data_IF_264711089299
#
_entry.id   IF_264711089299
#
_cell.length_a   1.000
_cell.length_b   1.000
_cell.length_c   1.000
_cell.angle_alpha   90.00
_cell.angle_beta   90.00
_cell.angle_gamma   90.00
#
_symmetry.space_group_name_H-M   'P 1'
#
loop_
_entity.id
_entity.type
_entity.pdbx_description
1 polymer ?
#
# COMPACT_ATOMS: atom_id res chain seq x y z
N UNK A 1 12.31 15.39 -23.58
CA UNK A 1 12.66 16.95 -23.27
C UNK A 1 12.01 17.71 -22.04
N UNK A 2 11.04 17.55 -21.92
CA UNK A 2 10.03 18.38 -21.03
C UNK A 2 10.16 17.69 -19.56
N UNK A 3 9.91 16.23 -20.01
CA UNK A 3 10.17 15.36 -18.30
C UNK A 3 11.51 15.46 -17.94
N UNK A 4 12.66 15.03 -18.05
CA UNK A 4 14.01 15.20 -17.95
C UNK A 4 14.33 16.86 -17.26
N UNK A 5 13.88 17.89 -18.18
CA UNK A 5 14.18 19.04 -17.60
C UNK A 5 12.96 19.24 -16.45
N UNK A 6 12.16 19.18 -16.15
CA UNK A 6 11.41 18.85 -14.70
C UNK A 6 11.95 18.57 -13.41
N UNK A 7 12.90 17.64 -14.18
CA UNK A 7 13.60 16.71 -12.83
C UNK A 7 15.02 17.48 -12.75
N UNK A 8 15.64 18.18 -13.87
CA UNK A 8 17.17 18.64 -13.78
C UNK A 8 17.29 20.03 -13.45
N UNK A 9 15.57 20.55 -13.02
CA UNK A 9 15.50 22.05 -12.50
C UNK A 9 14.89 21.51 -11.23
N UNK A 10 14.00 20.66 -11.12
CA UNK A 10 13.94 20.80 -9.50
C UNK A 10 15.37 20.06 -8.85
N UNK A 11 15.86 19.38 -8.99
CA UNK A 11 16.94 18.92 -8.21
C UNK A 11 17.82 19.98 -8.12
N UNK A 12 18.38 21.14 -9.38
CA UNK A 12 18.92 22.16 -9.01
C UNK A 12 18.63 22.82 -8.42
N UNK A 13 17.46 23.38 -8.52
CA UNK A 13 16.62 24.63 -7.22
C UNK A 13 17.21 23.91 -5.94
N UNK A 14 16.47 22.70 -5.66
CA UNK A 14 16.77 22.01 -4.60
C UNK A 14 18.24 22.23 -3.88
N UNK A 15 19.50 21.98 -4.86
CA UNK A 15 20.90 22.53 -4.53
C UNK A 15 21.20 24.22 -4.04
N UNK A 16 20.51 25.09 -5.25
CA UNK A 16 20.58 26.20 -4.98
C UNK A 16 19.88 26.79 -3.64
N UNK A 17 18.90 26.20 -3.57
CA UNK A 17 18.03 27.27 -2.60
C UNK A 17 17.84 26.83 -1.37
N UNK A 18 18.35 25.19 -0.99
CA UNK A 18 18.21 24.42 0.15
C UNK A 18 17.07 23.24 -0.07
N UNK A 19 17.24 22.30 0.99
CA UNK A 19 15.90 21.45 0.86
C UNK A 19 15.13 22.20 2.58
N UNK A 20 14.22 22.31 2.46
CA UNK A 20 13.50 22.14 3.97
C UNK A 20 13.63 21.44 4.74
N UNK A 21 14.30 21.89 5.34
CA UNK A 21 14.80 21.22 7.02
C UNK A 21 13.90 20.28 8.04
N UNK A 22 12.39 20.96 7.62
CA UNK A 22 11.66 19.96 8.56
C UNK A 22 10.81 18.72 7.63
N UNK A 23 11.41 18.91 6.58
CA UNK A 23 10.71 18.12 5.41
C UNK A 23 11.91 17.00 5.64
N UNK A 24 12.91 17.41 6.28
CA UNK A 24 14.33 16.55 6.08
C UNK A 24 13.74 15.51 7.52
N UNK A 25 13.85 16.51 8.74
CA UNK A 25 13.75 15.92 10.13
C UNK A 25 12.08 15.00 9.55
N UNK A 26 11.03 15.60 9.08
CA UNK A 26 9.68 14.48 8.87
C UNK A 26 10.54 12.90 8.64
N UNK A 27 11.14 13.33 7.39
CA UNK A 27 11.86 11.88 6.24
C UNK A 27 12.22 11.12 7.76
N UNK A 28 13.17 11.18 8.45
CA UNK A 28 14.30 11.12 8.99
C UNK A 28 13.47 10.12 10.11
N UNK A 29 12.59 10.80 10.86
CA UNK A 29 11.96 10.11 11.66
C UNK A 29 10.47 8.91 11.74
N UNK A 30 9.82 9.12 10.21
CA UNK A 30 9.47 8.48 9.31
C UNK A 30 10.22 7.07 9.32
N UNK A 31 11.45 6.96 8.79
CA UNK A 31 12.51 5.65 8.98
C UNK A 31 12.46 5.80 10.37
N UNK A 32 13.02 6.34 10.88
CA UNK A 32 13.78 5.60 12.23
C UNK A 32 12.51 5.05 13.27
N UNK A 33 10.80 5.75 13.18
CA UNK A 33 9.95 4.98 13.69
C UNK A 33 9.76 4.03 13.03
N UNK A 34 10.11 3.80 11.94
CA UNK A 34 9.59 2.19 11.23
C UNK A 34 10.90 0.99 11.97
N UNK A 35 11.74 1.85 11.67
CA UNK A 35 12.70 1.02 12.52
C UNK A 35 12.38 0.03 13.76
N UNK A 36 11.75 1.53 14.81
CA UNK A 36 12.40 1.14 15.97
C UNK A 36 10.72 -0.20 16.38
N UNK A 37 9.46 0.60 15.49
CA UNK A 37 8.53 -0.64 15.63
C UNK A 37 9.02 -2.01 14.83
N UNK A 38 9.47 -1.96 13.83
CA UNK A 38 10.13 -3.19 12.87
C UNK A 38 8.61 -4.05 13.30
N UNK A 39 7.71 -3.74 12.47
CA UNK A 39 6.35 -4.22 12.42
C UNK A 39 6.59 -4.46 11.10
N UNK A 40 6.82 -5.73 10.76
CA UNK A 40 6.39 -5.86 9.42
C UNK A 40 5.59 -6.85 8.61
N UNK A 41 4.60 -6.80 9.59
CA UNK A 41 2.71 -7.13 8.96
C UNK A 41 2.78 -9.26 9.27
N UNK A 42 2.65 -9.50 8.25
CA UNK A 42 2.43 -10.73 8.19
C UNK A 42 3.71 -11.52 8.02
N UNK A 43 5.05 -10.84 7.77
CA UNK A 43 6.41 -11.70 7.50
C UNK A 43 6.59 -11.37 8.48
N UNK A 44 7.46 -12.82 9.12
CA UNK A 44 8.42 -13.06 10.29
C UNK A 44 9.75 -11.87 10.37
N UNK A 45 9.48 -11.20 11.39
CA UNK A 45 10.68 -10.41 12.05
C UNK A 45 12.02 -11.13 11.42
N UNK A 46 12.02 -12.42 11.67
CA UNK A 46 13.74 -13.53 11.24
C UNK A 46 13.87 -13.40 10.02
N UNK A 47 12.84 -13.44 8.98
CA UNK A 47 13.37 -13.59 7.40
C UNK A 47 13.63 -12.30 7.28
N UNK A 48 12.65 -10.67 7.58
CA UNK A 48 13.25 -9.51 7.32
C UNK A 48 14.55 -9.28 7.44
N UNK A 49 15.02 -9.73 8.98
CA UNK A 49 16.31 -9.20 9.43
C UNK A 49 17.44 -10.21 8.74
N UNK A 50 17.09 -11.04 8.57
CA UNK A 50 17.73 -12.31 7.74
C UNK A 50 18.02 -11.69 6.35
N UNK A 51 17.06 -11.26 5.63
CA UNK A 51 17.46 -10.57 3.98
C UNK A 51 18.04 -8.98 4.45
N UNK A 52 18.17 -8.44 5.30
CA UNK A 52 18.76 -7.40 5.87
C UNK A 52 19.98 -7.47 5.80
N UNK A 53 20.76 -8.30 6.66
CA UNK A 53 22.01 -9.44 6.53
C UNK A 53 22.66 -9.68 5.32
N UNK A 54 21.62 -10.43 4.59
CA UNK A 54 21.42 -11.02 3.39
C UNK A 54 22.51 -9.77 2.28
N UNK A 55 21.81 -8.60 2.68
CA UNK A 55 22.43 -7.52 1.77
C UNK A 55 23.91 -6.47 1.18
N UNK A 56 23.84 -6.86 2.98
CA UNK A 56 25.75 -6.78 2.95
C UNK A 56 26.62 -7.98 2.51
N UNK A 57 26.11 -8.83 3.60
CA UNK A 57 26.98 -10.01 3.73
C UNK A 57 27.51 -10.45 2.13
N UNK A 58 26.60 -10.71 1.43
CA UNK A 58 26.48 -11.29 -0.48
C UNK A 58 27.43 -10.11 -0.70
N UNK A 59 28.27 -9.27 -0.10
CA UNK A 59 29.46 -7.95 -0.80
C UNK A 59 30.46 -8.12 0.11
N UNK A 60 30.14 -8.33 1.51
CA UNK A 60 30.80 -8.36 2.33
C UNK A 60 31.07 -9.32 3.60
N UNK A 61 32.14 -10.06 3.79
CA UNK A 61 31.99 -10.98 4.39
C UNK A 61 32.37 -10.35 5.72
N UNK A 62 33.26 -9.35 6.28
CA UNK A 62 33.43 -8.36 7.08
C UNK A 62 32.20 -7.64 7.82
N UNK A 63 31.05 -7.40 6.63
CA UNK A 63 30.49 -6.67 7.28
C UNK A 63 28.62 -6.86 7.42
N UNK A 64 28.79 -8.21 7.99
CA UNK A 64 27.38 -8.94 7.39
C UNK A 64 26.41 -8.57 8.39
N UNK A 65 26.20 -7.59 9.08
CA UNK A 65 25.43 -6.53 10.41
C UNK A 65 25.53 -5.57 9.96
N UNK A 66 25.68 -4.92 8.93
CA UNK A 66 25.62 -3.05 9.01
C UNK A 66 24.66 -2.74 8.95
N UNK A 67 23.68 -3.44 7.97
CA UNK A 67 22.70 -2.92 7.87
C UNK A 67 21.11 -3.34 9.16
N UNK A 68 21.99 -3.62 10.25
CA UNK A 68 21.00 -3.78 11.79
C UNK A 68 21.63 -2.63 12.57
N UNK A 69 22.40 -1.84 12.60
CA UNK A 69 22.81 -0.71 13.22
C UNK A 69 22.40 0.76 13.04
N UNK A 70 20.93 0.73 12.51
CA UNK A 70 20.69 2.47 11.86
C UNK A 70 20.68 3.34 12.81
N UNK A 71 20.60 3.14 14.13
CA UNK A 71 20.30 3.91 15.10
C UNK A 71 21.52 5.29 15.20
N UNK A 72 22.51 4.56 14.94
CA UNK A 72 23.53 5.67 14.65
C UNK A 72 23.64 6.37 13.19
N UNK A 73 23.12 5.96 12.32
CA UNK A 73 22.80 6.35 11.11
C UNK A 73 21.44 7.41 11.29
N UNK A 74 20.57 7.49 11.76
CA UNK A 74 19.93 8.51 12.14
C UNK A 74 20.71 9.21 12.62
N UNK A 75 21.11 9.05 13.84
CA UNK A 75 21.74 10.40 14.44
C UNK A 75 22.28 11.33 13.44
N UNK A 76 23.50 10.67 13.03
CA UNK A 76 24.46 11.19 11.96
C UNK A 76 23.59 12.25 10.64
N UNK A 77 22.19 11.50 10.28
CA UNK A 77 21.54 12.28 9.31
C UNK A 77 20.47 13.31 10.33
N UNK A 78 20.52 13.14 11.51
CA UNK A 78 20.41 14.92 12.09
C UNK A 78 20.85 15.51 12.15
N UNK A 79 21.67 14.92 12.47
CA UNK A 79 22.99 16.38 12.41
C UNK A 79 23.73 16.96 11.29
N UNK A 80 23.40 16.39 10.21
CA UNK A 80 23.54 16.79 8.43
C UNK A 80 22.36 17.92 8.30
N UNK A 81 21.27 18.19 8.96
CA UNK A 81 20.36 18.75 8.67
C UNK A 81 20.83 20.08 8.90
N UNK A 82 20.89 21.16 7.90
CA UNK A 82 21.10 22.46 7.59
C UNK A 82 22.96 22.62 7.27
N UNK A 83 23.74 21.56 7.26
CA UNK A 83 25.01 21.38 6.88
C UNK A 83 25.18 21.86 5.44
N UNK A 84 23.93 21.71 4.24
CA UNK A 84 24.56 21.56 2.78
C UNK A 84 24.47 20.12 2.23
N UNK A 85 24.81 19.11 3.35
CA UNK A 85 24.96 17.82 2.67
C UNK A 85 24.27 17.21 2.26
N UNK A 86 22.78 17.22 2.29
CA UNK A 86 22.25 16.84 1.09
C UNK A 86 21.84 17.22 -0.04
N UNK A 87 22.19 18.67 -0.20
CA UNK A 87 22.71 19.16 -1.33
C UNK A 87 23.53 18.67 -1.96
N UNK A 88 24.02 18.96 -1.62
CA UNK A 88 26.20 18.23 -1.71
C UNK A 88 25.62 16.77 -2.19
N UNK A 89 24.78 15.59 -1.88
CA UNK A 89 24.92 14.33 -2.10
C UNK A 89 23.74 14.90 -3.70
N UNK A 90 22.70 15.37 -3.97
CA UNK A 90 22.24 15.68 -5.09
C UNK A 90 22.77 16.04 -5.88
N UNK A 91 24.19 16.83 -5.87
CA UNK A 91 24.85 17.60 -7.14
C UNK A 91 25.81 16.33 -7.18
N UNK A 92 26.32 15.71 -6.72
CA UNK A 92 27.31 14.40 -6.59
C UNK A 92 26.81 13.27 -7.01
N UNK A 93 25.39 12.87 -6.75
CA UNK A 93 25.15 11.20 -7.09
C UNK A 93 24.11 11.95 -7.97
N UNK A 94 23.47 12.75 -8.09
CA UNK A 94 22.08 12.53 -9.21
C UNK A 94 22.23 14.07 -10.00
N UNK A 95 22.60 15.00 -10.04
CA UNK A 95 23.10 15.95 -11.39
C UNK A 95 24.42 15.65 -11.69
N UNK A 96 25.62 15.45 -11.30
CA UNK A 96 27.03 15.69 -12.33
C UNK A 96 27.43 14.01 -12.36
N UNK A 97 26.07 13.23 -11.62
CA UNK A 97 26.23 11.45 -11.86
C UNK A 97 25.98 11.55 -14.03
N UNK A 98 26.99 11.17 -14.40
CA UNK A 98 26.92 10.82 -15.91
C UNK A 98 26.08 9.70 -16.29
N UNK A 99 26.12 8.56 -14.91
CA UNK A 99 25.74 7.28 -15.29
C UNK A 99 24.53 6.98 -14.78
N UNK A 100 23.23 7.56 -15.90
CA UNK A 100 21.92 7.54 -16.19
C UNK A 100 21.57 6.84 -17.18
N UNK A 101 20.16 6.50 -17.34
CA UNK A 101 19.34 5.95 -18.42
C UNK A 101 17.99 6.61 -18.22
N UNK A 102 17.35 6.73 -19.41
CA UNK A 102 16.23 7.46 -19.92
C UNK A 102 15.47 6.24 -20.25
N UNK A 103 14.67 5.51 -19.74
CA UNK A 103 13.45 4.60 -20.37
C UNK A 103 12.33 4.78 -20.84
N UNK A 104 11.99 4.63 -21.80
CA UNK A 104 10.79 5.25 -22.11
C UNK A 104 9.83 3.93 -22.77
N UNK A 105 8.91 3.65 -22.10
CA UNK A 105 7.89 2.76 -22.55
C UNK A 105 6.98 2.78 -23.03
N UNK A 106 6.14 2.82 -24.32
CA UNK A 106 5.76 2.92 -25.06
C UNK A 106 4.27 2.15 -25.32
N UNK A 107 2.99 2.25 -25.38
CA UNK A 107 2.06 1.31 -25.36
C UNK A 107 1.96 1.50 -27.26
N UNK A 108 2.02 0.01 -27.29
CA UNK A 108 1.78 -0.53 -28.76
C UNK A 108 0.51 -1.47 -29.17
N UNK A 109 -0.63 -1.01 -29.65
CA UNK A 109 -1.70 -1.48 -29.94
C UNK A 109 -1.29 -2.98 -30.79
N UNK A 110 -1.59 -3.97 -30.67
CA UNK A 110 -1.27 -5.34 -31.21
C UNK A 110 0.00 -5.87 -30.87
N UNK A 111 0.80 -5.49 -30.44
CA UNK A 111 2.10 -6.16 -29.78
C UNK A 111 2.02 -7.66 -28.87
N UNK A 112 1.02 -7.80 -28.76
CA UNK A 112 0.58 -8.96 -28.03
C UNK A 112 0.14 -9.69 -29.16
N UNK A 113 -0.35 -9.79 -30.01
CA UNK A 113 -1.16 -10.48 -31.53
C UNK A 113 0.32 -11.03 -32.09
N UNK A 114 1.49 -9.89 -32.63
CA UNK A 114 2.18 -9.48 -33.08
C UNK A 114 3.58 -11.01 -32.44
N UNK A 115 3.33 -10.21 -31.06
CA UNK A 115 4.73 -11.67 -30.24
C UNK A 115 3.83 -12.88 -30.65
N UNK A 116 2.15 -13.08 -30.60
CA UNK A 116 1.83 -14.68 -30.54
C UNK A 116 2.25 -15.12 -31.89
N UNK A 117 1.75 -14.36 -33.43
CA UNK A 117 2.43 -14.82 -34.63
C UNK A 117 3.52 -15.06 -34.67
N UNK A 118 4.77 -14.51 -33.86
CA UNK A 118 5.77 -15.06 -34.33
C UNK A 118 6.65 -16.14 -33.39
N UNK A 119 5.77 -16.23 -32.31
CA UNK A 119 5.74 -17.33 -31.74
C UNK A 119 5.30 -18.76 -32.50
N UNK A 120 4.05 -18.36 -32.96
CA UNK A 120 3.43 -19.40 -33.59
C UNK A 120 4.21 -20.00 -35.02
N UNK A 121 4.70 -19.12 -35.86
CA UNK A 121 5.34 -19.12 -36.28
C UNK A 121 7.07 -19.96 -36.29
N UNK A 122 7.21 -19.44 -35.24
CA UNK A 122 8.43 -20.13 -34.69
C UNK A 122 8.03 -21.81 -33.97
N UNK A 123 7.63 -21.79 -33.73
CA UNK A 123 6.69 -23.26 -33.41
C UNK A 123 6.72 -23.81 -34.58
N UNK A 124 5.88 -23.35 -35.72
CA UNK A 124 5.41 -24.10 -36.68
C UNK A 124 6.95 -24.46 -37.12
N UNK A 125 8.33 -23.31 -37.38
CA UNK A 125 9.37 -23.76 -37.98
C UNK A 125 9.80 -24.69 -37.19
N UNK A 126 9.73 -24.63 -36.24
CA UNK A 126 10.84 -25.59 -35.39
C UNK A 126 10.31 -27.11 -35.41
N UNK A 127 8.79 -27.12 -35.33
CA UNK A 127 8.07 -28.61 -35.54
C UNK A 127 8.21 -29.30 -37.13
N UNK A 128 8.49 -28.36 -38.20
CA UNK A 128 8.77 -28.97 -39.50
C UNK A 128 9.90 -28.99 -40.09
N UNK A 129 11.00 -29.24 -38.49
CA UNK A 129 12.49 -29.47 -38.57
C UNK A 129 12.72 -30.50 -37.93
N UNK A 130 11.60 -31.34 -37.23
CA UNK A 130 11.21 -32.32 -36.46
C UNK A 130 11.15 -33.45 -37.70
N UNK A 131 11.90 -34.45 -37.55
CA UNK A 131 11.25 -36.38 -38.01
C UNK A 131 9.91 -36.48 -37.38
N UNK A 132 9.43 -37.61 -38.23
CA UNK A 132 8.57 -38.25 -37.58
C UNK A 132 8.83 -38.68 -36.40
N UNK A 133 9.57 -39.35 -36.29
CA UNK A 133 9.68 -40.52 -34.81
C UNK A 133 10.07 -39.28 -33.60
N UNK A 134 10.99 -38.25 -33.89
CA UNK A 134 10.78 -36.78 -32.96
C UNK A 134 9.51 -36.28 -32.54
N UNK A 135 8.38 -36.01 -33.61
CA UNK A 135 7.27 -35.93 -33.39
C UNK A 135 6.80 -36.81 -32.26
N UNK A 136 6.70 -38.10 -32.79
CA UNK A 136 5.79 -39.25 -32.05
C UNK A 136 6.26 -39.36 -30.63
N UNK A 137 7.68 -39.08 -30.43
CA UNK A 137 8.16 -39.56 -29.10
C UNK A 137 7.76 -38.39 -28.27
N UNK A 138 7.52 -36.64 -28.73
CA UNK A 138 7.18 -35.55 -27.85
C UNK A 138 6.37 -35.61 -27.47
N UNK A 139 5.29 -36.44 -28.22
CA UNK A 139 3.83 -36.42 -28.33
C UNK A 139 3.53 -37.87 -26.76
N UNK A 140 4.25 -38.88 -27.14
CA UNK A 140 4.69 -39.78 -25.67
C UNK A 140 5.19 -38.77 -24.42
N UNK A 141 5.84 -38.42 -24.27
CA UNK A 141 6.65 -37.69 -23.50
C UNK A 141 5.56 -37.07 -22.68
N UNK A 142 4.33 -36.02 -23.73
CA UNK A 142 3.68 -35.22 -23.87
C UNK A 142 2.39 -36.27 -22.48
N UNK A 143 2.13 -37.63 -23.35
CA UNK A 143 1.33 -37.66 -22.72
C UNK A 143 1.61 -38.61 -21.37
N UNK A 144 2.78 -39.11 -20.95
CA UNK A 144 3.42 -39.41 -19.71
C UNK A 144 3.92 -38.54 -18.78
N UNK A 145 3.96 -37.38 -19.21
CA UNK A 145 4.15 -36.09 -18.08
C UNK A 145 2.61 -35.65 -17.72
N UNK A 146 1.58 -35.62 -18.70
CA UNK A 146 0.04 -35.56 -17.88
C UNK A 146 0.14 -36.50 -17.13
N UNK A 147 -0.12 -37.77 -17.82
CA UNK A 147 0.09 -38.58 -16.51
C UNK A 147 0.53 -38.73 -15.52
N UNK A 148 1.59 -38.61 -15.26
CA UNK A 148 2.16 -38.35 -14.40
C UNK A 148 1.92 -37.13 -13.15
N UNK A 149 1.22 -36.32 -13.48
CA UNK A 149 0.69 -34.70 -13.30
C UNK A 149 -0.39 -35.15 -12.44
N UNK A 150 -1.49 -36.04 -13.03
CA UNK A 150 -2.51 -36.50 -12.72
C UNK A 150 -2.54 -37.74 -11.73
N UNK A 151 -1.43 -38.40 -11.63
CA UNK A 151 -1.23 -39.59 -11.03
C UNK A 151 -1.09 -39.28 -9.32
N UNK A 152 -2.02 -39.54 -8.81
CA UNK A 152 -1.68 -39.44 -6.87
C UNK A 152 -0.73 -39.75 -6.36
N UNK A 153 0.13 -38.92 -5.69
CA UNK A 153 0.90 -39.68 -4.67
C UNK A 153 0.11 -41.34 -4.05
N UNK A 154 0.76 -41.62 -3.71
CA UNK A 154 0.20 -42.91 -2.60
C UNK A 154 0.68 -42.97 -1.50
N UNK A 155 -0.26 -43.50 -0.71
CA UNK A 155 0.05 -43.56 0.61
C UNK A 155 1.05 -43.87 1.53
N UNK A 156 1.98 -44.56 1.11
CA UNK A 156 3.57 -45.03 1.63
C UNK A 156 4.38 -43.58 1.03
N UNK A 157 4.28 -42.64 0.08
CA UNK A 157 4.63 -41.84 -0.40
C UNK A 157 4.37 -40.43 0.27
N UNK A 158 3.05 -40.47 0.53
CA UNK A 158 2.43 -39.50 1.74
C UNK A 158 2.73 -40.05 2.93
N UNK A 159 2.94 -40.96 3.51
CA UNK A 159 3.35 -41.23 5.25
C UNK A 159 5.01 -40.75 5.54
N UNK A 160 5.66 -40.43 4.19
CA UNK A 160 7.40 -40.44 4.31
C UNK A 160 7.51 -38.77 4.68
N UNK A 161 6.14 -37.80 4.58
CA UNK A 161 6.40 -36.46 5.20
C UNK A 161 6.09 -36.81 6.40
N UNK A 162 7.42 -36.00 6.98
CA UNK A 162 7.06 -35.70 8.67
C UNK A 162 6.13 -34.82 8.98
N UNK A 163 5.49 -35.09 10.03
CA UNK A 163 4.21 -34.68 10.36
C UNK A 163 4.10 -34.20 11.29
N UNK A 164 3.36 -33.12 12.53
CA UNK A 164 3.28 -32.70 13.63
C UNK A 164 1.85 -33.82 14.27
N UNK A 165 1.63 -34.25 15.28
CA UNK A 165 0.68 -34.95 15.80
C UNK A 165 -0.50 -33.69 15.87
N UNK A 166 -1.77 -34.76 16.68
CA UNK A 166 -2.69 -33.46 17.23
C UNK A 166 -2.16 -32.86 18.17
N UNK A 167 -1.51 -34.02 19.41
CA UNK A 167 -1.04 -33.39 20.32
C UNK A 167 0.29 -32.65 20.57
N UNK A 168 0.88 -32.37 19.38
CA UNK A 168 1.69 -31.22 19.24
C UNK A 168 0.63 -29.74 18.88
N UNK A 169 -0.74 -29.54 18.62
CA UNK A 169 -2.03 -28.77 18.37
C UNK A 169 -2.07 -27.90 19.74
N UNK A 170 -1.90 -26.77 20.55
CA UNK A 170 -2.64 -25.99 21.30
C UNK A 170 -3.84 -26.49 21.07
N UNK A 171 -4.27 -27.31 22.32
CA UNK A 171 -6.07 -27.29 22.33
C UNK A 171 -6.95 -26.02 22.93
N UNK A 172 -6.46 -24.73 23.27
CA UNK A 172 -7.10 -23.84 23.60
C UNK A 172 -6.38 -22.59 22.71
N UNK A 173 -7.42 -21.91 22.25
CA UNK A 173 -7.06 -20.35 21.67
C UNK A 173 -6.45 -19.49 22.58
N UNK A 174 -5.59 -18.60 21.72
CA UNK A 174 -5.49 -17.49 22.49
C UNK A 174 -6.34 -16.46 22.85
N UNK A 175 -6.93 -16.02 24.25
CA UNK A 175 -7.76 -15.20 24.79
C UNK A 175 -8.05 -13.77 24.14
N UNK A 176 -9.15 -13.62 24.54
CA UNK A 176 -9.00 -12.05 23.99
C UNK A 176 -8.74 -11.40 25.13
N UNK A 177 -7.43 -9.83 25.25
CA UNK A 177 -6.83 -9.39 26.35
C UNK A 177 -7.73 -7.95 26.32
N UNK A 178 -8.81 -7.88 25.69
CA UNK A 178 -9.34 -6.58 25.40
C UNK A 178 -10.23 -6.41 26.23
N UNK A 179 -9.68 -5.23 27.22
CA UNK A 179 -10.87 -4.44 27.91
C UNK A 179 -11.79 -3.65 27.51
N UNK A 180 -13.06 -3.67 27.72
CA UNK A 180 -14.39 -2.44 27.72
C UNK A 180 -14.16 -1.41 28.28
N UNK A 181 -14.09 -0.30 28.04
CA UNK A 181 -14.10 1.11 28.65
C UNK A 181 -15.31 1.97 28.36
N UNK A 182 -15.35 3.15 29.09
CA UNK A 182 -16.05 4.18 28.56
C UNK A 182 -15.87 5.07 29.48
N UNK A 183 -15.38 6.15 28.14
CA UNK A 183 -14.43 7.03 28.32
C UNK A 183 -15.57 8.73 27.94
N UNK A 184 -16.05 9.59 28.05
CA UNK A 184 -16.59 10.57 27.94
C UNK A 184 -18.28 9.80 26.79
N UNK A 185 -19.02 8.75 27.17
CA UNK A 185 -20.00 7.84 26.83
C UNK A 185 -19.29 7.33 25.57
N UNK A 186 -18.14 7.36 25.48
CA UNK A 186 -17.59 6.90 24.33
C UNK A 186 -16.75 5.27 24.13
N UNK A 187 -17.60 4.28 23.72
CA UNK A 187 -17.03 3.04 23.96
C UNK A 187 -15.82 2.80 23.60
N UNK A 188 -14.55 2.56 24.73
CA UNK A 188 -12.86 2.11 23.84
C UNK A 188 -13.02 0.84 24.29
N UNK A 189 -12.53 0.36 23.50
CA UNK A 189 -11.80 -1.16 23.56
C UNK A 189 -10.01 -1.06 23.89
N UNK A 190 -9.60 -1.03 25.44
CA UNK A 190 -8.38 -0.87 25.53
C UNK A 190 -7.19 -2.41 25.48
N UNK A 191 -6.81 -2.75 24.49
CA UNK A 191 -5.66 -4.22 24.29
C UNK A 191 -4.61 -3.50 25.07
N UNK A 192 -4.38 -4.28 26.27
CA UNK A 192 -3.08 -4.60 26.97
C UNK A 192 -2.03 -5.29 26.27
N UNK A 193 -1.43 -4.84 25.20
CA UNK A 193 -0.08 -5.76 24.76
C UNK A 193 1.40 -5.16 24.86
N UNK A 194 2.56 -5.69 25.25
CA UNK A 194 3.94 -4.95 24.54
C UNK A 194 4.08 -4.75 23.15
N UNK A 195 4.21 -3.48 22.97
CA UNK A 195 4.13 -2.68 21.93
C UNK A 195 5.16 -1.37 21.49
N UNK A 196 6.50 -2.40 22.51
CA UNK A 196 7.95 -1.34 22.36
C UNK A 196 7.36 0.16 22.23
N UNK A 197 6.90 0.67 23.44
CA UNK A 197 6.37 2.05 23.57
C UNK A 197 6.19 2.94 22.46
N UNK A 198 5.00 2.25 21.54
CA UNK A 198 4.32 2.78 20.94
C UNK A 198 2.47 2.55 21.08
N UNK A 199 1.87 3.66 21.41
CA UNK A 199 0.35 3.35 21.23
C UNK A 199 -0.28 3.15 19.85
N UNK A 200 -1.02 2.41 19.81
CA UNK A 200 -2.14 2.17 18.16
C UNK A 200 -3.30 2.68 18.31
N UNK A 201 -3.68 4.01 17.91
CA UNK A 201 -5.23 4.06 18.29
C UNK A 201 -5.98 3.80 16.83
N UNK A 202 -7.16 3.59 16.81
CA UNK A 202 -8.24 3.83 15.99
C UNK A 202 -8.97 4.44 16.72
N UNK A 203 -9.89 4.99 15.75
CA UNK A 203 -11.27 6.10 15.79
C UNK A 203 -12.31 5.14 14.68
N UNK A 204 -13.39 5.05 14.94
CA UNK A 204 -13.93 3.68 14.03
C UNK A 204 -15.38 4.97 14.36
N UNK A 205 -15.83 5.59 13.01
CA UNK A 205 -17.20 6.59 12.75
C UNK A 205 -17.94 5.59 11.80
N UNK A 206 -19.24 5.35 12.45
CA UNK A 206 -20.46 4.59 11.98
C UNK A 206 -21.00 4.66 10.75
N UNK A 207 -21.05 3.82 9.61
CA UNK A 207 -21.55 4.41 7.90
C UNK A 207 -23.00 3.96 7.89
N UNK A 208 -23.65 3.28 8.69
CA UNK A 208 -24.59 2.66 8.81
C UNK A 208 -26.23 3.86 8.31
N UNK A 209 -25.90 5.09 8.63
CA UNK A 209 -27.08 5.76 8.37
C UNK A 209 -26.28 6.69 7.57
N UNK A 210 -25.49 6.92 6.93
CA UNK A 210 -24.89 7.27 5.23
C UNK A 210 -25.78 6.97 4.15
N UNK A 211 -26.49 7.63 3.51
CA UNK A 211 -27.17 7.57 2.09
C UNK A 211 -26.35 6.63 1.36
N UNK A 212 -26.64 5.72 0.49
CA UNK A 212 -26.72 4.76 -0.29
C UNK A 212 -25.40 5.75 -1.46
N UNK A 213 -25.91 6.50 -1.99
CA UNK A 213 -25.51 7.37 -2.97
C UNK A 213 -24.20 8.37 -2.46
N UNK A 214 -23.92 8.19 -1.03
CA UNK A 214 -22.87 9.18 -0.45
C UNK A 214 -22.00 8.38 0.06
N UNK A 215 -21.90 6.49 -0.32
CA UNK A 215 -20.59 5.65 0.09
C UNK A 215 -19.61 5.53 -0.43
N UNK A 216 -19.41 5.98 -1.98
CA UNK A 216 -18.32 5.94 -2.44
C UNK A 216 -17.70 7.43 -2.32
N UNK A 217 -18.82 8.63 -1.79
CA UNK A 217 -18.14 9.48 -1.11
C UNK A 217 -17.12 9.74 -0.24
N UNK A 218 -17.64 8.39 0.83
CA UNK A 218 -17.15 8.23 2.50
C UNK A 218 -15.40 7.45 1.74
N UNK A 219 -15.61 6.85 0.84
CA UNK A 219 -13.91 6.24 0.40
C UNK A 219 -13.23 7.22 -0.27
N UNK A 220 -13.89 8.37 -1.07
CA UNK A 220 -12.94 9.45 -1.95
C UNK A 220 -12.67 10.42 -0.17
N UNK A 221 -13.51 10.71 0.72
CA UNK A 221 -13.05 11.42 1.56
C UNK A 221 -11.79 10.72 2.16
N UNK A 222 -11.86 9.49 2.51
CA UNK A 222 -10.57 8.86 3.22
C UNK A 222 -9.52 8.54 2.56
N UNK A 223 -9.51 9.00 1.59
CA UNK A 223 -8.27 9.08 0.47
C UNK A 223 -7.47 10.47 0.68
N UNK A 224 -8.65 11.89 0.46
CA UNK A 224 -8.92 13.19 0.39
C UNK A 224 -8.01 14.26 1.82
N UNK A 225 -8.57 12.99 2.99
CA UNK A 225 -7.94 13.58 4.11
C UNK A 225 -6.55 13.68 4.14
N UNK A 226 -5.57 14.58 4.81
CA UNK A 226 -4.21 14.24 4.73
C UNK A 226 -3.65 14.86 3.03
N UNK A 227 -4.09 14.47 2.33
CA UNK A 227 -3.74 15.37 0.75
C UNK A 227 -4.11 16.68 0.46
N UNK A 228 -4.96 17.12 0.85
CA UNK A 228 -5.21 18.47 0.84
C UNK A 228 -4.61 19.26 1.67
N UNK A 229 -4.79 20.57 1.57
CA UNK A 229 -4.53 21.69 2.46
C UNK A 229 -5.63 21.64 3.64
N UNK A 230 -4.93 22.02 4.83
CA UNK A 230 -6.12 22.44 6.19
C UNK A 230 -6.08 23.67 6.24
N UNK A 231 -6.85 24.47 7.24
CA UNK A 231 -7.22 25.76 7.74
C UNK A 231 -5.56 26.06 7.70
N UNK A 232 -4.73 26.07 9.26
CA UNK A 232 -3.42 25.60 9.33
C UNK A 232 -2.23 25.15 8.91
N UNK A 233 -2.13 24.19 7.74
CA UNK A 233 -1.26 23.69 6.89
C UNK A 233 -1.57 23.42 6.01
N UNK A 234 -0.62 24.03 4.65
CA UNK A 234 -0.30 23.23 3.61
C UNK A 234 -0.24 21.62 3.58
N UNK A 235 -0.78 20.63 2.82
CA UNK A 235 -0.65 19.90 2.51
C UNK A 235 0.92 18.67 2.96
N UNK A 236 1.74 19.82 2.60
CA UNK A 236 2.73 19.12 2.53
C UNK A 236 3.34 19.65 4.30
N UNK A 237 2.88 20.90 4.69
CA UNK A 237 3.72 21.26 6.13
C UNK A 237 2.66 20.03 7.06
N UNK A 238 1.56 19.57 6.60
CA UNK A 238 0.32 18.53 7.27
C UNK A 238 0.99 17.41 7.47
N UNK A 239 1.60 17.14 6.47
CA UNK A 239 2.12 15.93 5.80
C UNK A 239 3.64 15.18 7.21
N UNK A 240 4.45 16.34 6.31
CA UNK A 240 5.98 16.72 7.66
C UNK A 240 5.14 16.29 9.17
N UNK A 241 4.69 17.45 9.87
CA UNK A 241 3.71 17.69 11.22
C UNK A 241 3.79 16.18 11.62
N UNK A 242 2.53 15.15 10.67
CA UNK A 242 2.47 13.61 10.89
C UNK A 242 3.53 13.18 10.89
N UNK A 243 4.79 13.35 10.10
CA UNK A 243 5.73 12.21 10.37
C UNK A 243 6.79 12.96 11.51
N UNK A 244 6.67 13.98 11.74
CA UNK A 244 7.01 14.27 13.32
C UNK A 244 6.93 13.65 14.11
N UNK A 245 5.90 13.64 14.51
CA UNK A 245 4.89 13.67 15.43
C UNK A 245 4.78 12.25 15.59
N UNK A 246 4.39 11.51 14.53
CA UNK A 246 3.45 10.24 14.52
C UNK A 246 4.53 8.95 13.92
N UNK A 247 4.13 7.86 13.96
CA UNK A 247 4.68 6.86 12.48
C UNK A 247 3.39 6.99 11.21
N UNK A 248 2.95 8.10 11.27
CA UNK A 248 1.61 8.57 10.19
C UNK A 248 0.00 8.09 10.80
N UNK A 249 -0.46 9.19 10.29
CA UNK A 249 -2.19 8.91 10.45
C UNK A 249 -3.08 8.47 9.01
N UNK A 250 -3.71 7.63 9.13
CA UNK A 250 -4.53 6.76 8.17
C UNK A 250 -6.16 6.92 8.51
N UNK A 251 -6.76 7.73 7.14
CA UNK A 251 -8.16 7.72 7.17
C UNK A 251 -8.53 6.42 6.09
N UNK A 252 -9.33 5.86 6.25
CA UNK A 252 -10.00 4.54 5.58
C UNK A 252 -11.24 4.02 5.94
N UNK A 253 -12.27 3.55 4.79
CA UNK A 253 -13.29 2.75 4.94
C UNK A 253 -13.37 1.29 4.99
N UNK A 254 -13.80 0.38 6.24
CA UNK A 254 -13.34 -0.57 6.97
C UNK A 254 -14.82 -0.91 6.73
N UNK A 255 -15.41 -2.23 6.34
CA UNK A 255 -16.17 -3.38 6.94
C UNK A 255 -15.91 -4.47 7.57
N UNK A 256 -16.54 -4.82 8.88
CA UNK A 256 -16.64 -6.21 9.77
C UNK A 256 -18.09 -6.88 9.27
N UNK A 257 -17.92 -8.26 8.84
CA UNK A 257 -18.80 -9.29 8.54
C UNK A 257 -19.93 -10.03 9.99
N UNK A 258 -20.50 -9.85 10.20
CA UNK A 258 -21.07 -10.59 11.18
C UNK A 258 -21.39 -12.10 10.82
N UNK A 259 -20.45 -12.77 12.24
CA UNK A 259 -20.60 -14.00 11.44
C UNK A 259 -21.44 -14.83 11.57
N UNK A 260 -21.92 -15.64 10.40
CA UNK A 260 -23.09 -16.52 10.02
C UNK A 260 -24.35 -15.74 9.18
N UNK A 261 -23.36 -14.48 8.79
CA UNK A 261 -24.55 -13.66 7.99
C UNK A 261 -23.81 -13.22 6.76
N UNK A 262 -24.00 -13.18 5.44
CA UNK A 262 -24.11 -12.89 4.20
C UNK A 262 -24.47 -11.07 4.37
N UNK A 263 -25.65 -10.21 5.03
CA UNK A 263 -26.28 -9.03 4.86
C UNK A 263 -26.35 -8.42 5.97
N UNK A 264 -25.22 -9.15 6.90
CA UNK A 264 -25.08 -7.90 8.36
C UNK A 264 -24.14 -7.76 8.63
N UNK A 265 -23.51 -6.70 8.58
CA UNK A 265 -22.00 -6.42 8.80
C UNK A 265 -22.10 -4.90 9.58
N UNK A 266 -20.54 -4.04 9.74
CA UNK A 266 -20.32 -2.97 10.21
C UNK A 266 -19.61 -2.66 9.27
N UNK A 267 -20.27 -1.24 8.91
CA UNK A 267 -19.18 -0.42 7.91
C UNK A 267 -18.90 0.56 8.71
N UNK A 268 -17.59 1.06 8.91
CA UNK A 268 -17.31 2.26 9.67
C UNK A 268 -16.01 2.96 8.86
N UNK A 269 -15.66 4.09 9.08
CA UNK A 269 -14.87 4.82 8.87
C UNK A 269 -13.98 4.85 9.85
N UNK A 270 -12.47 4.69 9.41
CA UNK A 270 -11.27 4.94 10.37
C UNK A 270 -10.55 5.75 10.15
N UNK A 271 -10.20 6.16 11.10
CA UNK A 271 -8.81 7.23 11.58
C UNK A 271 -7.93 6.44 12.50
N UNK A 272 -6.97 6.40 12.08
CA UNK A 272 -6.08 5.09 13.10
C UNK A 272 -4.65 5.94 12.93
N UNK A 273 -4.07 5.74 13.70
CA UNK A 273 -2.65 6.31 13.97
C UNK A 273 -1.56 5.14 15.00
N UNK A 274 -0.21 5.00 14.66
CA UNK A 274 0.72 4.62 15.49
C UNK A 274 1.40 5.77 15.46
N UNK A 275 1.70 5.83 17.32
CA UNK A 275 2.49 6.81 18.17
C UNK A 275 3.37 6.63 19.25
N UNK A 276 4.34 7.49 19.61
CA UNK A 276 4.95 6.94 20.93
C UNK A 276 3.97 7.90 22.16
N UNK A 277 3.75 7.34 23.00
CA UNK A 277 2.90 7.10 24.43
C UNK A 277 3.24 9.09 24.73
N UNK A 278 3.94 9.28 24.56
CA UNK A 278 4.45 10.93 24.64
C UNK A 278 4.06 11.93 24.01
N UNK A 279 3.53 11.46 22.36
CA UNK A 279 3.22 12.06 21.44
C UNK A 279 1.55 12.00 21.30
N UNK A 280 1.09 11.64 21.87
CA UNK A 280 -0.66 11.24 22.13
C UNK A 280 -1.11 12.39 21.68
N UNK A 281 -0.88 13.43 22.61
CA UNK A 281 -1.79 14.67 22.37
C UNK A 281 -1.51 15.37 20.79
N UNK A 282 -0.64 15.12 20.16
CA UNK A 282 -0.56 15.77 19.29
C UNK A 282 -0.97 14.82 18.32
N UNK A 283 -0.84 13.76 18.61
CA UNK A 283 -1.58 12.98 16.97
C UNK A 283 -2.95 13.25 17.18
N UNK A 284 -4.11 13.53 18.76
CA UNK A 284 -5.04 13.79 18.25
C UNK A 284 -5.55 15.10 17.91
N UNK A 285 -4.72 16.10 18.03
CA UNK A 285 -4.59 17.74 17.10
C UNK A 285 -4.51 17.44 15.91
N UNK A 286 -3.38 16.26 15.47
CA UNK A 286 -3.74 16.52 13.93
C UNK A 286 -4.70 15.90 13.43
N UNK A 287 -5.46 14.42 14.37
CA UNK A 287 -6.46 13.97 13.84
C UNK A 287 -7.53 14.99 13.26
N UNK A 288 -7.65 15.73 14.60
CA UNK A 288 -8.98 17.07 14.41
C UNK A 288 -8.88 18.19 13.05
N UNK A 289 -7.21 18.60 13.30
CA UNK A 289 -6.91 19.31 11.84
C UNK A 289 -7.37 18.56 10.51
N UNK A 290 -6.76 17.46 10.45
CA UNK A 290 -7.89 16.19 9.37
C UNK A 290 -9.19 16.01 9.22
N UNK A 291 -9.55 15.77 10.32
CA UNK A 291 -11.05 15.75 9.99
C UNK A 291 -11.79 17.06 10.15
N UNK A 292 -11.45 17.97 11.28
CA UNK A 292 -12.69 19.39 10.56
C UNK A 292 -12.32 20.76 10.12
N UNK A 293 -10.98 20.73 9.69
CA UNK A 293 -9.85 21.91 8.73
C UNK A 293 -9.63 21.67 7.69
N UNK A 294 -10.26 20.47 7.02
CA UNK A 294 -9.79 19.92 5.75
C UNK A 294 -10.19 21.01 4.68
N UNK A 295 -9.41 21.68 4.04
CA UNK A 295 -10.03 22.43 2.87
C UNK A 295 -9.77 22.51 1.72
N UNK A 296 -11.82 21.76 1.18
CA UNK A 296 -12.01 21.01 -0.10
C UNK A 296 -12.33 21.75 -1.06
N UNK A 297 -11.96 23.10 -0.64
CA UNK A 297 -12.58 24.11 -1.98
C UNK A 297 -11.57 23.83 -3.74
N UNK A 298 -10.29 23.43 -3.13
CA UNK A 298 -9.46 23.34 -3.88
C UNK A 298 -9.46 22.55 -5.03
N UNK A 299 -10.35 22.65 -6.01
CA UNK A 299 -10.63 21.84 -7.10
C UNK A 299 -9.83 21.38 -8.13
N UNK A 300 -8.48 22.09 -8.43
CA UNK A 300 -7.43 21.92 -9.25
C UNK A 300 -6.99 20.54 -8.21
N UNK A 301 -6.43 20.78 -6.80
CA UNK A 301 -5.80 19.63 -6.11
C UNK A 301 -6.73 18.43 -6.14
N UNK A 302 -7.94 18.58 -5.71
CA UNK A 302 -8.98 17.43 -5.74
C UNK A 302 -8.86 16.65 -6.60
N UNK A 303 -9.08 17.74 -8.03
CA UNK A 303 -8.56 16.76 -9.51
C UNK A 303 -7.38 15.73 -9.68
N UNK A 304 -6.39 16.10 -9.33
CA UNK A 304 -5.22 15.23 -9.19
C UNK A 304 -5.47 14.19 -8.23
N UNK A 305 -5.71 14.29 -6.68
CA UNK A 305 -6.40 13.52 -6.08
C UNK A 305 -6.94 12.14 -6.95
N UNK A 306 -8.29 12.28 -7.41
CA UNK A 306 -8.82 11.85 -7.88
C UNK A 306 -8.19 10.77 -9.05
N UNK A 307 -7.52 11.69 -10.01
CA UNK A 307 -7.32 10.86 -11.17
C UNK A 307 -5.79 9.89 -10.41
N UNK A 308 -5.20 10.21 -9.61
CA UNK A 308 -3.73 9.33 -9.06
C UNK A 308 -4.48 8.49 -8.52
N UNK A 309 -6.25 8.37 -8.28
CA UNK A 309 -6.45 7.39 -7.22
C UNK A 309 -6.84 6.51 -8.09
N UNK A 310 -7.53 6.81 -9.44
CA UNK A 310 -8.17 6.22 -10.65
C UNK A 310 -6.94 5.09 -10.94
N UNK A 311 -5.53 6.07 -11.37
CA UNK A 311 -4.92 5.27 -12.14
C UNK A 311 -4.38 4.31 -11.09
N UNK A 312 -4.52 4.55 -9.91
CA UNK A 312 -3.90 3.30 -8.79
C UNK A 312 -4.44 1.96 -9.00
N UNK A 313 -5.90 2.54 -8.96
CA UNK A 313 -7.10 1.56 -9.14
C UNK A 313 -6.91 0.68 -10.27
N UNK A 314 -6.66 1.32 -11.64
CA UNK A 314 -6.19 0.59 -12.97
C UNK A 314 -5.18 -0.55 -12.50
N UNK A 315 -4.16 -0.18 -12.54
CA UNK A 315 -2.50 -0.63 -11.62
C UNK A 315 -3.07 -1.59 -11.15
N UNK A 316 -3.80 -1.65 -9.91
CA UNK A 316 -4.34 -2.81 -9.04
C UNK A 316 -5.42 -3.57 -10.14
N UNK A 317 -5.91 -3.16 -10.91
CA UNK A 317 -6.66 -4.79 -11.57
C UNK A 317 -6.04 -5.29 -12.36
N UNK A 318 -4.78 -4.35 -13.13
CA UNK A 318 -4.30 -5.37 -14.21
C UNK A 318 -3.26 -6.74 -13.43
N UNK A 319 -2.72 -6.01 -12.21
CA UNK A 319 -1.68 -6.80 -11.62
C UNK A 319 -2.44 -8.13 -10.49
N UNK A 320 -4.19 -7.82 -10.17
CA UNK A 320 -4.83 -8.74 -9.13
C UNK A 320 -6.45 -9.07 -9.34
N UNK A 321 -6.01 -9.42 -10.90
CA UNK A 321 -7.43 -9.23 -11.56
C UNK A 321 -8.24 -10.72 -10.92
N UNK A 322 -7.76 -11.74 -10.38
CA UNK A 322 -8.71 -12.89 -9.60
C UNK A 322 -9.35 -12.26 -7.89
N UNK A 323 -8.46 -11.45 -7.56
CA UNK A 323 -8.60 -11.22 -6.56
C UNK A 323 -10.06 -9.87 -6.71
N UNK A 324 -10.10 -9.25 -7.58
CA UNK A 324 -11.15 -8.03 -8.48
C UNK A 324 -12.24 -9.29 -8.76
N UNK A 325 -12.04 -10.26 -9.94
CA UNK A 325 -13.06 -11.21 -10.17
C UNK A 325 -13.90 -11.76 -9.23
N UNK A 326 -12.93 -11.61 -7.72
CA UNK A 326 -13.74 -12.86 -6.92
C UNK A 326 -14.93 -11.71 -5.67
N UNK A 327 -13.75 -10.41 -5.62
CA UNK A 327 -14.68 -9.84 -4.93
C UNK A 327 -16.07 -8.58 -5.78
N UNK A 328 -16.16 -8.65 -6.99
CA UNK A 328 -17.25 -8.47 -8.07
C UNK A 328 -17.94 -9.41 -7.49
N UNK A 329 -17.63 -10.57 -8.15
CA UNK A 329 -19.03 -12.22 -7.71
C UNK A 329 -19.45 -11.84 -6.72
N UNK A 330 -18.86 -11.50 -5.41
CA UNK A 330 -18.98 -11.56 -4.53
C UNK A 330 -20.16 -10.55 -3.98
N UNK A 331 -20.17 -9.61 -4.48
CA UNK A 331 -21.22 -8.27 -4.65
C UNK A 331 -22.52 -8.68 -5.10
N UNK A 332 -22.86 -9.64 -6.09
CA UNK A 332 -23.85 -9.83 -6.16
C UNK A 332 -25.06 -10.61 -5.65
N UNK A 333 -24.22 -11.19 -4.50
CA UNK A 333 -24.76 -12.32 -3.40
C UNK A 333 -24.77 -11.83 -2.47
N UNK A 334 -23.84 -10.98 -2.01
CA UNK A 334 -23.40 -10.48 -0.26
C UNK A 334 -23.80 -8.71 -0.23
N UNK A 335 -24.81 -8.35 0.90
CA UNK A 335 -24.89 -6.76 0.97
C UNK A 335 -23.39 -6.22 1.23
N UNK A 336 -22.51 -7.26 2.38
CA UNK A 336 -21.37 -6.80 2.69
C UNK A 336 -20.30 -6.56 1.38
N UNK A 337 -20.36 -7.56 0.12
CA UNK A 337 -19.93 -7.73 -0.91
C UNK A 337 -20.06 -6.68 -1.84
N UNK A 338 -21.55 -6.20 -1.70
CA UNK A 338 -22.24 -4.62 -2.70
C UNK A 338 -21.02 -3.40 -1.92
N UNK A 339 -21.20 -3.70 -0.83
CA UNK A 339 -20.64 -2.13 0.19
C UNK A 339 -19.46 -2.44 -0.32
N UNK A 340 -18.51 -3.45 0.07
CA UNK A 340 -16.94 -3.35 -0.39
C UNK A 340 -16.70 -2.83 -2.02
N UNK A 341 -17.71 -2.94 -2.89
CA UNK A 341 -17.20 -3.13 -4.40
C UNK A 341 -18.01 -1.52 -4.67
N UNK A 342 -18.59 -0.88 -4.03
CA UNK A 342 -19.31 0.63 -4.00
C UNK A 342 -17.77 1.70 -3.31
N UNK A 343 -17.54 0.90 -1.90
CA UNK A 343 -16.88 1.75 -1.89
C UNK A 343 -14.98 1.67 -1.94
N UNK A 344 -14.97 0.28 -2.70
CA UNK A 344 -13.04 -0.24 -3.05
C UNK A 344 -13.21 -0.83 -4.45
N UNK A 345 -14.10 -1.35 -5.12
CA UNK A 345 -14.10 -2.50 -6.11
C UNK A 345 -14.30 -1.74 -7.31
N UNK A 346 -14.51 -2.19 -7.97
CA UNK A 346 -14.86 -2.23 -9.64
C UNK A 346 -15.68 -0.97 -9.87
N UNK A 347 -17.37 -0.98 -8.79
CA UNK A 347 -18.13 0.20 -9.10
C UNK A 347 -17.38 1.66 -8.12
N UNK A 348 -16.30 1.46 -7.56
CA UNK A 348 -15.96 2.49 -6.79
C UNK A 348 -15.04 3.02 -8.09
N UNK A 349 -14.60 1.93 -8.57
CA UNK A 349 -13.25 2.73 -9.81
C UNK A 349 -14.30 3.60 -10.97
N UNK A 350 -15.52 2.76 -11.32
CA UNK A 350 -16.37 3.68 -12.22
C UNK A 350 -16.80 4.80 -11.79
N UNK A 351 -17.01 4.78 -10.58
CA UNK A 351 -17.63 6.20 -10.11
C UNK A 351 -16.48 7.10 -10.11
N UNK A 352 -15.01 6.92 -9.82
CA UNK A 352 -14.07 7.75 -9.99
C UNK A 352 -13.40 7.81 -11.56
N UNK A 353 -14.16 7.00 -12.06
CA UNK A 353 -13.81 7.18 -13.76
C UNK A 353 -14.49 8.33 -14.17
N UNK A 354 -16.00 8.23 -14.06
CA UNK A 354 -16.94 9.07 -14.47
C UNK A 354 -16.87 10.47 -13.63
N UNK A 355 -16.45 10.47 -12.68
CA UNK A 355 -16.03 11.38 -11.74
C UNK A 355 -15.08 12.85 -12.52
N UNK A 356 -13.79 11.72 -12.37
CA UNK A 356 -12.86 12.19 -13.46
C UNK A 356 -12.92 12.78 -15.12
N UNK A 357 -13.71 11.73 -15.89
CA UNK A 357 -14.17 12.49 -16.87
C UNK A 357 -14.84 13.82 -16.88
N UNK A 358 -16.02 13.93 -15.80
CA UNK A 358 -17.00 15.03 -16.03
C UNK A 358 -16.68 15.95 -15.06
N UNK A 359 -15.58 16.22 -14.19
CA UNK A 359 -15.04 16.90 -13.09
C UNK A 359 -15.48 18.42 -13.17
N UNK A 360 -15.63 19.34 -14.43
CA UNK A 360 -15.66 20.59 -14.53
C UNK A 360 -16.68 20.46 -14.53
N UNK A 361 -18.29 19.91 -14.39
CA UNK A 361 -19.47 19.73 -13.98
C UNK A 361 -19.75 19.57 -13.27
N UNK A 362 -19.07 18.55 -12.30
CA UNK A 362 -19.13 18.09 -10.88
C UNK A 362 -18.35 18.51 -9.72
N UNK A 363 -17.27 19.42 -10.04
CA UNK A 363 -16.64 19.77 -8.65
C UNK A 363 -17.37 20.16 -7.63
N UNK A 364 -18.55 21.49 -7.90
CA UNK A 364 -18.91 21.70 -6.65
C UNK A 364 -20.03 20.53 -6.10
N UNK A 365 -20.93 19.99 -6.92
CA UNK A 365 -21.30 18.53 -6.21
C UNK A 365 -20.27 17.69 -5.66
N UNK A 366 -19.60 17.70 -5.73
CA UNK A 366 -18.59 16.66 -5.11
C UNK A 366 -18.11 17.25 -3.57
N UNK A 367 -17.69 18.30 -3.70
CA UNK A 367 -17.13 18.87 -2.60
C UNK A 367 -18.07 18.93 -1.72
N UNK A 368 -19.27 19.36 -2.60
CA UNK A 368 -21.05 19.59 -1.59
C UNK A 368 -20.67 17.95 -0.55
N UNK A 369 -21.06 16.68 -1.45
CA UNK A 369 -20.90 15.74 -0.89
C UNK A 369 -19.87 15.20 0.23
N UNK A 370 -18.57 16.04 -0.07
CA UNK A 370 -17.34 15.30 0.94
C UNK A 370 -18.09 16.34 1.98
N UNK A 371 -18.77 17.40 1.99
CA UNK A 371 -18.60 18.32 3.49
C UNK A 371 -19.67 17.58 4.48
N UNK A 372 -20.99 16.69 3.36
CA UNK A 372 -21.99 16.73 3.96
C UNK A 372 -21.21 15.23 4.41
#
# INVERSE_FOLDING_TARGET
EQFTGVIQDTLTKLVNEGLDEKSLQAAINFYEFRYREADFGRFPKGLMYGLRVMSSWLHDNDQPFLHLKDNAGYAFLKEQIGTGYYETMIQKYLLDNTHATLVTLMPKTGLNAKKEEKLKEKLSAYKAGLSREEIRKMVEETKHLKNYQETPSTKEELERIPMITREDIRKKTQPLYNKELMVDDVKVLHHKVYTNGIAYLRIFFDLRDIPQELLPYTSLLSMVLGYMDTQNYSYLALSNEINIQTGGILANVKSFSRKGSTDKYYPVFELSTKVLYNKLPEAFKLMEEMLYRTVLDNTKRLKEIIDEMKSKMQMYFNSNGHSVAVDRAMSYYSVHGMFKDITAGISFYQFLEDLSANYAGRAEMAIGNLKQ
#
